data_IF_377489554044
#
_entry.id   IF_377489554044
#
_cell.length_a   1.000
_cell.length_b   1.000
_cell.length_c   1.000
_cell.angle_alpha   90.00
_cell.angle_beta   90.00
_cell.angle_gamma   90.00
#
_symmetry.space_group_name_H-M   'P 1'
#
loop_
_entity.id
_entity.type
_entity.pdbx_description
1 polymer ?
#
# COMPACT_ATOMS: atom_id res chain seq x y z
N UNK A 1 -6.17 -10.65 12.10
CA UNK A 1 -6.06 -9.01 12.69
C UNK A 1 -6.95 -9.57 14.36
N UNK A 2 -6.28 -8.87 15.45
CA UNK A 2 -6.58 -8.74 16.78
C UNK A 2 -6.89 -7.35 17.04
N UNK A 3 -8.22 -7.00 17.91
CA UNK A 3 -8.77 -6.09 18.55
C UNK A 3 -9.17 -6.42 19.67
N UNK A 4 -8.91 -5.89 20.84
CA UNK A 4 -9.12 -5.76 21.93
C UNK A 4 -10.70 -5.25 22.15
N UNK A 5 -11.44 -5.53 22.98
CA UNK A 5 -12.69 -5.39 22.99
C UNK A 5 -13.41 -5.20 24.40
N UNK A 6 -14.02 -4.38 24.96
CA UNK A 6 -14.27 -4.35 26.24
C UNK A 6 -15.70 -3.91 26.30
N UNK A 7 -16.82 -4.51 26.38
CA UNK A 7 -18.06 -4.54 26.30
C UNK A 7 -19.00 -3.36 27.29
N UNK A 8 -17.95 -2.72 28.11
CA UNK A 8 -18.81 -1.55 29.31
C UNK A 8 -18.50 -0.65 28.57
N UNK A 9 -17.65 0.02 27.66
CA UNK A 9 -17.15 1.11 27.09
C UNK A 9 -17.73 2.08 26.15
N UNK A 10 -17.91 3.56 26.20
CA UNK A 10 -18.44 3.97 25.27
C UNK A 10 -18.30 4.35 24.16
N UNK A 11 -19.04 3.96 23.38
CA UNK A 11 -18.86 4.74 21.84
C UNK A 11 -18.74 6.15 21.35
N UNK A 12 -17.78 6.53 21.50
CA UNK A 12 -16.96 7.89 21.32
C UNK A 12 -16.72 8.37 20.26
N UNK A 13 -17.57 8.87 19.56
CA UNK A 13 -17.24 10.06 18.52
C UNK A 13 -16.28 10.52 17.79
N UNK A 14 -15.31 10.34 18.36
CA UNK A 14 -14.11 11.33 18.46
C UNK A 14 -12.91 10.48 18.62
N UNK A 15 -11.86 10.94 17.99
CA UNK A 15 -10.44 9.92 18.18
C UNK A 15 -10.16 9.36 16.47
N UNK A 16 -8.95 8.58 16.25
CA UNK A 16 -8.68 8.01 14.85
C UNK A 16 -7.96 6.70 15.20
N UNK A 17 -8.16 5.89 14.22
CA UNK A 17 -7.59 4.28 14.17
C UNK A 17 -5.80 4.81 13.50
N UNK A 18 -5.17 4.21 13.87
CA UNK A 18 -3.84 4.19 13.12
C UNK A 18 -3.81 2.96 12.80
N UNK A 19 -2.88 2.40 11.92
CA UNK A 19 -2.01 1.57 11.44
C UNK A 19 -0.63 1.31 11.74
N UNK A 20 0.08 0.48 12.48
CA UNK A 20 1.04 0.39 12.66
C UNK A 20 2.03 -1.09 12.32
N UNK A 21 3.17 -0.96 11.62
CA UNK A 21 3.56 -1.84 11.41
C UNK A 21 3.76 -2.61 12.75
N UNK A 22 3.81 -4.17 12.70
CA UNK A 22 4.50 -5.23 13.96
C UNK A 22 5.85 -5.67 13.04
N UNK A 23 6.71 -5.96 14.00
CA UNK A 23 7.99 -6.24 14.51
C UNK A 23 8.49 -7.69 14.46
N UNK A 24 7.52 -8.32 15.08
CA UNK A 24 7.29 -9.77 14.79
C UNK A 24 6.49 -10.39 14.61
N UNK A 25 6.65 -11.69 14.16
CA UNK A 25 5.70 -12.76 13.45
C UNK A 25 5.00 -13.43 14.87
N UNK A 26 3.46 -13.64 14.75
CA UNK A 26 2.76 -14.12 15.39
C UNK A 26 1.73 -14.85 15.01
N UNK A 27 0.96 -15.55 15.78
CA UNK A 27 -0.06 -16.83 15.47
C UNK A 27 -1.26 -16.16 15.70
N UNK A 28 -2.52 -16.83 15.23
CA UNK A 28 -3.94 -16.50 15.63
C UNK A 28 -4.19 -17.10 16.89
N UNK A 29 -3.73 -18.40 16.68
CA UNK A 29 -3.99 -19.71 17.95
C UNK A 29 -3.15 -19.36 19.23
N UNK A 30 -2.14 -18.74 18.80
CA UNK A 30 -1.61 -18.52 20.45
C UNK A 30 -1.30 -17.45 20.66
N UNK A 31 -1.45 -16.33 20.06
CA UNK A 31 -0.95 -14.57 20.35
C UNK A 31 -1.82 -14.21 21.25
N UNK A 32 -1.59 -13.79 22.56
CA UNK A 32 -2.20 -13.18 23.68
C UNK A 32 -2.07 -11.91 24.18
N UNK A 33 -2.20 -11.45 24.96
CA UNK A 33 -1.78 -9.45 25.34
C UNK A 33 -0.48 -9.75 25.80
N UNK A 34 -0.59 -10.89 26.33
CA UNK A 34 1.32 -10.25 26.79
C UNK A 34 2.56 -11.27 26.14
N UNK A 35 1.97 -12.34 25.42
CA UNK A 35 2.61 -13.24 24.32
C UNK A 35 2.06 -12.96 22.56
N UNK A 36 3.18 -12.92 21.93
CA UNK A 36 4.69 -13.03 21.80
C UNK A 36 5.67 -11.97 22.09
N UNK A 37 4.64 -10.71 22.97
CA UNK A 37 5.32 -9.23 22.58
C UNK A 37 6.37 -9.47 23.79
N UNK A 38 7.62 -8.05 24.14
CA UNK A 38 8.50 -7.81 24.50
C UNK A 38 7.73 -6.82 26.02
N UNK A 39 6.26 -6.22 25.58
CA UNK A 39 5.79 -5.81 26.57
C UNK A 39 4.19 -5.94 26.19
N UNK A 40 3.18 -6.22 26.99
CA UNK A 40 2.16 -6.42 26.86
C UNK A 40 1.32 -5.60 25.78
N UNK A 41 0.31 -5.66 24.82
CA UNK A 41 0.03 -5.13 24.06
C UNK A 41 0.43 -4.91 22.25
N UNK A 42 1.86 -5.24 22.49
CA UNK A 42 2.08 -6.05 21.16
C UNK A 42 3.41 -5.43 20.56
N UNK A 43 4.49 -5.76 20.01
CA UNK A 43 5.51 -5.39 19.07
C UNK A 43 5.67 -4.63 17.94
N UNK A 44 4.78 -2.86 18.07
CA UNK A 44 4.91 -2.68 16.98
C UNK A 44 5.33 -1.00 16.63
N UNK A 45 5.22 -0.13 15.55
CA UNK A 45 6.22 1.24 15.17
C UNK A 45 5.36 2.09 16.23
N UNK A 46 6.17 2.57 16.71
CA UNK A 46 5.43 4.10 17.67
C UNK A 46 4.84 4.55 16.42
N UNK A 47 5.09 5.10 15.82
CA UNK A 47 4.01 6.10 14.50
C UNK A 47 3.61 5.21 13.64
N UNK A 48 2.47 5.97 13.44
CA UNK A 48 1.15 4.73 12.32
C UNK A 48 1.47 5.06 11.20
N UNK A 49 1.93 4.36 9.97
CA UNK A 49 1.89 4.15 8.66
C UNK A 49 0.99 5.14 7.97
N UNK A 50 -0.09 4.68 8.60
CA UNK A 50 -1.49 5.94 8.57
C UNK A 50 -2.65 6.00 9.52
N UNK A 51 -3.49 6.86 9.28
CA UNK A 51 -4.27 7.14 10.19
C UNK A 51 -5.37 7.36 9.30
N UNK A 52 -6.87 7.41 10.29
CA UNK A 52 -8.26 7.54 9.62
C UNK A 52 -9.21 7.96 11.02
N UNK A 53 -9.75 9.13 10.54
CA UNK A 53 -10.82 9.66 11.48
C UNK A 53 -11.49 8.99 11.67
N UNK A 54 -12.32 8.56 12.97
CA UNK A 54 -13.62 7.91 13.33
C UNK A 54 -14.98 8.26 13.36
N UNK A 55 -15.72 7.60 12.41
CA UNK A 55 -17.08 7.89 11.96
C UNK A 55 -18.04 7.42 12.83
N UNK A 56 -19.11 8.25 13.44
CA UNK A 56 -20.23 8.11 14.56
C UNK A 56 -21.30 7.05 13.12
N UNK A 57 -21.22 7.09 12.19
CA UNK A 57 -22.66 6.54 11.67
C UNK A 57 -21.99 5.27 11.78
N UNK A 58 -22.62 4.22 12.37
CA UNK A 58 -22.61 2.71 12.21
C UNK A 58 -22.00 2.22 11.06
N UNK A 59 -21.20 1.21 11.09
CA UNK A 59 -21.52 0.39 9.78
C UNK A 59 -20.39 0.93 8.48
N UNK A 60 -19.12 1.51 9.22
CA UNK A 60 -18.37 2.78 7.78
C UNK A 60 -16.63 1.38 8.01
N UNK A 61 -16.84 2.19 6.51
CA UNK A 61 -15.03 1.59 6.27
C UNK A 61 -14.13 2.62 6.76
N UNK A 62 -13.07 2.21 7.03
CA UNK A 62 -11.66 3.13 7.34
C UNK A 62 -10.65 1.87 6.42
N UNK A 63 -10.19 3.33 5.75
CA UNK A 63 -9.28 3.42 4.45
C UNK A 63 -8.19 3.89 4.94
N UNK A 64 -6.85 3.18 4.92
CA UNK A 64 -5.58 3.37 5.60
C UNK A 64 -4.44 3.47 4.17
N UNK A 65 -4.32 4.65 3.91
CA UNK A 65 -2.86 4.65 2.94
C UNK A 65 -1.64 4.36 3.23
N UNK A 66 -1.49 2.88 3.18
CA UNK A 66 -0.18 2.31 3.50
C UNK A 66 0.94 1.98 2.39
N UNK A 67 0.89 2.45 1.46
CA UNK A 67 1.11 2.65 -0.15
C UNK A 67 3.01 2.31 0.14
N UNK A 68 3.66 3.31 1.02
CA UNK A 68 4.84 3.43 1.23
C UNK A 68 5.25 2.06 1.92
N UNK A 69 4.74 1.35 2.75
CA UNK A 69 4.71 0.21 3.54
C UNK A 69 4.94 -1.10 2.87
N UNK A 70 3.93 -1.16 2.16
CA UNK A 70 3.32 -2.44 1.11
C UNK A 70 4.71 -2.19 -0.09
N UNK A 71 5.31 -1.41 -0.45
CA UNK A 71 6.28 -0.93 -1.16
C UNK A 71 7.62 -1.65 -0.49
N UNK A 72 7.94 -1.25 0.82
CA UNK A 72 9.27 -1.78 1.39
C UNK A 72 8.60 -3.40 1.50
N UNK A 73 7.86 -3.79 1.83
CA UNK A 73 7.41 -4.95 1.97
C UNK A 73 7.65 -6.08 0.57
N UNK A 74 7.16 -5.28 -0.45
CA UNK A 74 7.52 -6.02 -1.80
C UNK A 74 9.53 -6.43 -1.80
N UNK A 75 9.70 -4.98 -1.85
CA UNK A 75 11.50 -4.99 -1.83
C UNK A 75 11.91 -5.71 -0.68
N UNK A 76 11.67 -6.25 0.60
CA UNK A 76 11.88 -6.68 1.73
C UNK A 76 11.13 -7.63 2.50
N UNK A 77 10.55 -8.79 1.85
CA UNK A 77 9.32 -9.43 2.21
C UNK A 77 9.16 -10.10 3.59
N UNK A 78 10.94 -10.71 4.08
CA UNK A 78 10.88 -11.10 5.39
C UNK A 78 10.43 -9.91 6.45
N UNK A 79 10.12 -8.59 6.46
CA UNK A 79 9.66 -7.25 6.88
C UNK A 79 8.62 -7.67 7.21
N UNK A 80 7.34 -8.42 6.66
CA UNK A 80 6.11 -8.25 6.76
C UNK A 80 5.69 -9.03 7.93
N UNK A 81 5.09 -8.50 8.87
CA UNK A 81 4.54 -9.49 9.59
C UNK A 81 3.06 -8.73 9.82
N UNK A 82 2.92 -7.77 8.74
CA UNK A 82 1.32 -7.35 9.12
C UNK A 82 1.15 -6.14 10.32
N UNK A 83 0.03 -5.55 10.41
CA UNK A 83 -0.27 -4.15 10.79
C UNK A 83 -1.08 -4.53 12.37
N UNK A 84 -0.63 -4.03 13.27
CA UNK A 84 -1.72 -3.65 14.57
C UNK A 84 -2.52 -2.28 13.72
N UNK A 85 -4.14 -2.43 14.11
CA UNK A 85 -4.95 -1.61 14.11
C UNK A 85 -5.42 -1.12 15.54
N UNK A 86 -5.41 0.28 15.56
CA UNK A 86 -5.45 0.81 17.11
C UNK A 86 -6.23 2.09 17.29
N UNK A 87 -7.12 2.45 18.17
CA UNK A 87 -7.20 3.82 18.31
C UNK A 87 -6.04 4.64 18.90
N UNK A 88 -5.48 6.19 18.07
CA UNK A 88 -4.27 6.53 18.69
C UNK A 88 -4.86 7.29 20.06
N UNK A 89 -5.56 7.40 20.65
CA UNK A 89 -6.46 7.71 21.97
C UNK A 89 -7.13 6.90 22.86
N UNK A 90 -6.51 5.74 22.56
CA UNK A 90 -7.33 4.37 23.20
C UNK A 90 -7.77 4.82 24.82
N UNK A 91 -7.17 5.53 25.39
CA UNK A 91 -7.28 5.64 26.87
C UNK A 91 -9.04 6.73 27.23
N UNK A 92 -9.00 7.16 26.44
CA UNK A 92 -10.19 7.70 26.50
C UNK A 92 -11.86 6.89 25.63
N UNK A 93 -11.66 5.47 25.82
CA UNK A 93 -12.16 4.39 25.47
C UNK A 93 -13.35 4.47 24.07
N UNK A 94 -13.09 5.21 23.45
CA UNK A 94 -13.56 5.43 21.95
C UNK A 94 -13.02 4.08 20.39
N UNK A 95 -13.40 2.81 21.21
CA UNK A 95 -13.90 1.61 20.55
C UNK A 95 -14.55 1.40 19.79
N UNK A 96 -14.35 1.08 18.56
CA UNK A 96 -15.17 0.29 17.49
C UNK A 96 -15.12 -1.28 17.77
N UNK A 97 -16.11 -1.96 17.42
CA UNK A 97 -15.89 -3.43 16.86
C UNK A 97 -15.56 -3.48 15.27
N UNK A 98 -14.52 -4.19 14.73
CA UNK A 98 -13.95 -4.71 13.84
C UNK A 98 -14.51 -5.47 12.98
N UNK A 99 -14.53 -6.15 11.74
CA UNK A 99 -15.01 -7.06 11.21
C UNK A 99 -13.64 -7.91 11.28
N UNK A 100 -13.75 -8.94 10.88
CA UNK A 100 -12.44 -10.44 10.86
C UNK A 100 -12.89 -10.89 9.74
N UNK A 101 -11.51 -11.69 9.03
CA UNK A 101 -11.60 -12.67 7.80
C UNK A 101 -12.69 -13.68 8.35
N UNK A 102 -13.02 -14.01 9.41
CA UNK A 102 -14.26 -14.51 9.84
C UNK A 102 -15.31 -14.20 9.33
N UNK A 103 -15.85 -12.68 9.06
CA UNK A 103 -16.87 -12.59 8.81
C UNK A 103 -17.92 -13.49 8.27
N UNK A 104 -19.25 -13.74 8.47
CA UNK A 104 -20.70 -14.00 7.59
C UNK A 104 -20.49 -13.41 6.57
N UNK A 105 -20.40 -12.24 6.36
CA UNK A 105 -20.59 -11.34 5.52
C UNK A 105 -19.77 -11.20 4.68
N UNK A 106 -19.30 -11.94 3.57
CA UNK A 106 -18.28 -11.91 2.94
C UNK A 106 -17.59 -10.26 2.60
N UNK A 107 -18.40 -9.16 2.14
CA UNK A 107 -18.71 -8.25 1.79
C UNK A 107 -18.15 -7.43 2.96
N UNK A 108 -17.78 -7.35 3.90
CA UNK A 108 -17.59 -7.00 5.02
C UNK A 108 -16.27 -7.43 5.63
N UNK A 109 -15.47 -8.47 5.14
CA UNK A 109 -14.12 -8.86 4.94
C UNK A 109 -13.15 -7.71 5.51
N UNK A 110 -12.30 -7.48 6.13
CA UNK A 110 -11.25 -6.48 5.99
C UNK A 110 -10.13 -7.07 4.28
N UNK A 111 -9.52 -6.16 3.32
CA UNK A 111 -9.46 -6.06 1.98
C UNK A 111 -7.90 -5.19 2.35
N UNK A 112 -7.09 -5.83 1.94
CA UNK A 112 -5.84 -5.10 1.26
C UNK A 112 -5.68 -4.63 -0.21
N UNK A 113 -5.76 -4.00 -0.59
CA UNK A 113 -6.24 -3.50 -2.49
C UNK A 113 -4.59 -2.71 -3.10
N UNK A 114 -4.41 -4.08 -3.67
CA UNK A 114 -2.96 -3.52 -4.29
C UNK A 114 -4.10 -2.99 -5.62
N UNK A 115 -3.13 -1.73 -5.90
CA UNK A 115 -3.84 -1.89 -7.54
C UNK A 115 -1.65 -1.22 -7.84
N UNK A 116 -1.64 -2.13 -9.10
CA UNK A 116 -0.38 -1.39 -9.57
C UNK A 116 -0.61 0.32 -10.29
N UNK A 117 -0.07 1.22 -10.71
CA UNK A 117 -0.56 2.59 -10.71
C UNK A 117 -0.92 2.47 -12.25
N UNK A 118 -1.76 1.72 -12.89
CA UNK A 118 -1.50 1.58 -14.67
C UNK A 118 -2.52 3.24 -14.75
N UNK A 119 -2.04 4.16 -13.80
CA UNK A 119 -2.64 5.41 -14.07
C UNK A 119 -1.25 6.20 -13.26
N UNK A 120 -0.60 6.11 -12.47
CA UNK A 120 0.68 6.72 -12.28
C UNK A 120 1.91 7.12 -12.87
N UNK A 121 1.92 6.11 -14.34
CA UNK A 121 2.90 5.88 -15.09
C UNK A 121 3.26 7.52 -15.59
N UNK A 122 4.38 7.92 -15.65
CA UNK A 122 4.86 9.27 -16.04
C UNK A 122 4.95 8.91 -17.68
N UNK A 123 4.12 9.55 -18.50
CA UNK A 123 4.39 8.90 -20.26
C UNK A 123 5.68 9.45 -20.59
N UNK A 124 6.65 8.62 -20.89
CA UNK A 124 8.07 8.49 -20.91
C UNK A 124 8.99 7.78 -19.75
N UNK A 125 8.42 7.64 -18.71
CA UNK A 125 9.04 6.82 -17.11
C UNK A 125 9.19 5.09 -17.83
N UNK A 126 9.94 5.22 -18.19
CA UNK A 126 10.01 3.34 -19.07
C UNK A 126 10.88 2.67 -18.07
N UNK A 127 11.01 2.70 -16.91
CA UNK A 127 12.05 1.95 -15.86
C UNK A 127 11.02 1.60 -14.92
N UNK A 128 9.73 2.68 -14.96
CA UNK A 128 8.79 2.95 -13.84
C UNK A 128 9.32 3.62 -12.28
N UNK A 129 10.48 4.15 -12.35
CA UNK A 129 11.19 4.70 -10.98
C UNK A 129 10.80 5.88 -10.79
N UNK A 130 9.82 6.20 -11.15
CA UNK A 130 8.84 7.69 -10.85
C UNK A 130 9.09 8.67 -11.48
N UNK A 131 10.67 8.81 -12.30
CA UNK A 131 11.00 10.19 -12.97
C UNK A 131 11.30 10.07 -14.39
N UNK A 132 10.69 10.90 -14.91
CA UNK A 132 11.23 10.62 -16.79
C UNK A 132 12.44 11.35 -16.33
N UNK A 133 13.36 10.84 -16.91
CA UNK A 133 15.34 11.10 -17.14
C UNK A 133 16.06 10.09 -18.03
N UNK A 134 17.47 9.92 -17.86
CA UNK A 134 18.10 9.54 -18.59
C UNK A 134 18.04 8.38 -18.90
N UNK A 135 18.39 7.29 -17.57
CA UNK A 135 17.64 6.21 -17.88
C UNK A 135 16.68 5.34 -18.49
N UNK A 136 15.27 6.54 -18.93
CA UNK A 136 14.37 5.97 -20.14
C UNK A 136 15.03 5.95 -21.14
N UNK A 137 15.43 6.84 -21.48
CA UNK A 137 16.14 7.31 -22.94
C UNK A 137 17.17 5.72 -22.96
N UNK A 138 17.68 5.55 -22.17
CA UNK A 138 18.55 4.41 -22.40
C UNK A 138 17.97 3.07 -22.47
N UNK A 139 17.25 2.91 -21.80
CA UNK A 139 15.78 1.50 -22.29
C UNK A 139 15.12 1.92 -23.60
N UNK A 140 14.74 2.59 -23.76
CA UNK A 140 13.75 3.11 -25.25
C UNK A 140 15.30 2.73 -26.18
N UNK A 141 15.79 3.24 -26.00
CA UNK A 141 17.30 2.83 -27.13
C UNK A 141 17.85 1.71 -27.59
N UNK A 142 17.51 0.69 -26.08
CA UNK A 142 17.76 -0.43 -26.52
C UNK A 142 17.03 -1.39 -27.33
N UNK A 143 16.05 -0.80 -27.77
CA UNK A 143 14.84 -1.72 -27.62
C UNK A 143 14.20 -0.88 -29.24
N UNK A 144 15.02 0.55 -29.99
CA UNK A 144 14.75 1.39 -31.10
C UNK A 144 14.72 0.47 -32.23
N UNK A 145 13.08 0.51 -32.55
CA UNK A 145 13.12 0.39 -34.39
C UNK A 145 12.80 -1.07 -34.16
N UNK A 146 12.54 -2.09 -32.65
CA UNK A 146 11.73 -3.16 -32.58
C UNK A 146 10.18 -2.83 -32.97
N UNK A 147 9.27 -4.40 -33.26
CA UNK A 147 7.86 -3.93 -32.78
C UNK A 147 7.47 -4.85 -32.67
N UNK A 148 6.21 -5.60 -32.08
CA UNK A 148 5.81 -6.13 -30.94
C UNK A 148 5.82 -7.66 -32.07
N UNK A 149 6.49 -7.82 -33.16
CA UNK A 149 7.34 -9.15 -33.59
C UNK A 149 8.56 -9.69 -32.99
N UNK A 150 9.03 -8.72 -32.80
CA UNK A 150 10.85 -9.33 -32.32
C UNK A 150 11.14 -9.48 -31.10
N UNK A 151 11.94 -9.81 -30.67
CA UNK A 151 12.72 -10.98 -29.56
C UNK A 151 12.96 -9.65 -28.50
N UNK A 152 13.44 -8.66 -28.89
CA UNK A 152 13.77 -7.29 -28.26
C UNK A 152 13.06 -6.39 -27.95
N UNK A 153 11.83 -6.40 -28.46
CA UNK A 153 10.32 -5.62 -28.19
C UNK A 153 10.39 -5.57 -26.46
N UNK A 154 10.39 -3.95 -25.94
CA UNK A 154 9.99 -3.72 -24.76
C UNK A 154 8.99 -3.03 -24.68
N UNK A 155 7.44 -4.03 -24.43
CA UNK A 155 6.61 -3.32 -24.06
C UNK A 155 6.57 -1.80 -23.60
N UNK A 156 7.07 -1.26 -22.83
CA UNK A 156 7.60 -0.41 -21.95
C UNK A 156 8.07 1.13 -22.32
N UNK A 157 8.95 0.54 -23.32
CA UNK A 157 9.62 1.50 -24.04
C UNK A 157 8.58 1.80 -25.76
N UNK A 158 7.37 1.19 -26.06
CA UNK A 158 6.30 1.73 -26.84
C UNK A 158 5.55 2.73 -26.10
N UNK A 159 5.95 3.89 -25.40
CA UNK A 159 5.34 4.72 -24.90
C UNK A 159 3.80 5.14 -25.73
N UNK A 160 3.74 5.27 -26.93
CA UNK A 160 2.07 5.59 -27.47
C UNK A 160 1.82 3.91 -27.41
N UNK A 161 1.75 2.92 -27.36
CA UNK A 161 1.07 1.77 -27.56
C UNK A 161 0.83 1.73 -28.67
N UNK A 162 1.97 1.97 -30.06
CA UNK A 162 1.60 1.84 -31.71
C UNK A 162 1.86 0.45 -32.48
N UNK A 163 2.61 0.04 -31.12
CA UNK A 163 3.15 -1.71 -31.37
C UNK A 163 4.79 -1.81 -32.28
N UNK A 164 5.47 -0.36 -32.50
CA UNK A 164 6.69 0.11 -32.83
C UNK A 164 7.22 0.63 -32.00
N UNK A 165 8.98 0.76 -31.54
CA UNK A 165 9.44 1.61 -30.81
C UNK A 165 10.18 3.01 -31.85
N UNK A 166 9.90 3.96 -31.67
CA UNK A 166 10.32 4.91 -32.99
C UNK A 166 10.29 6.46 -32.57
N UNK A 167 10.18 7.17 -33.43
CA UNK A 167 10.35 8.90 -33.07
C UNK A 167 9.06 9.33 -32.38
N UNK A 168 7.33 8.41 -32.64
CA UNK A 168 7.01 9.39 -31.95
C UNK A 168 7.21 8.62 -29.91
N UNK A 169 7.78 7.38 -29.61
CA UNK A 169 7.82 7.26 -28.76
C UNK A 169 8.68 8.06 -27.74
N UNK A 170 9.93 8.44 -28.24
CA UNK A 170 10.81 9.33 -27.61
C UNK A 170 10.61 10.93 -27.67
N UNK A 171 9.46 11.27 -28.61
CA UNK A 171 9.07 12.13 -28.09
C UNK A 171 8.03 12.39 -27.12
N UNK A 172 7.30 11.75 -26.75
CA UNK A 172 6.57 11.69 -25.84
C UNK A 172 7.52 11.94 -24.48
N UNK A 173 8.47 10.65 -24.85
CA UNK A 173 9.16 10.80 -23.29
C UNK A 173 10.16 12.13 -23.13
N UNK A 174 10.35 12.61 -24.22
CA UNK A 174 10.73 14.03 -24.67
C UNK A 174 9.78 15.42 -23.90
N UNK A 175 8.84 15.32 -24.19
CA UNK A 175 7.66 15.82 -23.94
C UNK A 175 7.70 16.16 -22.09
N UNK A 176 7.79 15.15 -21.53
CA UNK A 176 7.70 15.14 -20.13
C UNK A 176 9.23 14.78 -19.28
N UNK A 177 10.11 15.38 -20.20
CA UNK A 177 11.60 15.08 -19.55
C UNK A 177 11.65 16.23 -18.02
N UNK A 178 12.09 15.38 -17.24
CA UNK A 178 12.23 15.92 -15.38
C UNK A 178 10.78 15.93 -14.94
N UNK A 179 10.01 15.79 -15.53
CA UNK A 179 8.62 14.97 -14.40
C UNK A 179 9.14 13.99 -13.49
N UNK A 180 8.23 14.06 -12.55
CA UNK A 180 8.44 13.11 -11.27
C UNK A 180 7.15 12.74 -10.84
N UNK A 181 6.77 11.62 -10.00
CA UNK A 181 5.77 11.30 -8.99
C UNK A 181 6.20 12.50 -8.00
N UNK A 182 4.82 12.78 -6.98
CA UNK A 182 4.70 13.58 -5.87
C UNK A 182 5.49 12.78 -4.58
#
# INVERSE_FOLDING_TARGET
MYAYYDEWMTYGDSGSYGVYRVFRNWSEMTCTWNSPWPAPGGDFDATADATAPKDGSGDVWYAFDVTSRVQEWIDNPLLNFGWLIKCTDELLYNQDPFHSSESTNAGLRPKLVIAGDEGDELPGDVNGDGCVNLPDVLLLAQAWGTTVDDANYDPDADVNADGSINLPDILILAAHWGESLP
#
